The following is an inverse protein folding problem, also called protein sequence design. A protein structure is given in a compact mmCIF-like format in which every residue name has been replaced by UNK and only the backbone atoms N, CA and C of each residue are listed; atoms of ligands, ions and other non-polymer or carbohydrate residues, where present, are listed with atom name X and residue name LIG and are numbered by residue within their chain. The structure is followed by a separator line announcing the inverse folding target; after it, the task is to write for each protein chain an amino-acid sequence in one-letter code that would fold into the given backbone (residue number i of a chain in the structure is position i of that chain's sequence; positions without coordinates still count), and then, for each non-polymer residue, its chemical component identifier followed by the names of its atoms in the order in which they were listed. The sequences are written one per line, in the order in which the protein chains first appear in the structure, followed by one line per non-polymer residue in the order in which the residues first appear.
data_IF_327521206055
#
_entry.id   IF_327521206055
#
_cell.length_a   1.000
_cell.length_b   1.000
_cell.length_c   1.000
_cell.angle_alpha   90.00
_cell.angle_beta   90.00
_cell.angle_gamma   90.00
#
_symmetry.space_group_name_H-M   'P 1'
#
loop_
_entity.id
_entity.type
_entity.pdbx_description
1 polymer ?
#
# COMPACT_ATOMS: atom_id res chain seq x y z
N UNK A 1 -0.84 -7.04 -9.53
CA UNK A 1 -1.28 -7.26 -10.87
C UNK A 1 -2.85 -7.19 -10.78
N UNK A 2 -3.64 -8.17 -11.74
CA UNK A 2 -5.28 -7.69 -11.87
C UNK A 2 -5.58 -8.59 -10.53
N UNK A 3 -6.52 -8.18 -10.25
CA UNK A 3 -7.77 -9.19 -9.07
C UNK A 3 -7.82 -10.70 -9.86
N UNK A 4 -7.76 -11.01 -10.65
CA UNK A 4 -8.25 -12.20 -11.83
C UNK A 4 -6.99 -11.98 -12.52
N UNK A 5 -6.41 -13.78 -12.20
CA UNK A 5 -5.28 -13.67 -12.88
C UNK A 5 -5.14 -15.26 -13.54
N UNK A 6 -5.32 -15.97 -14.78
CA UNK A 6 -4.95 -17.25 -14.73
C UNK A 6 -3.67 -17.24 -14.67
N UNK A 7 -2.56 -16.57 -14.68
CA UNK A 7 -0.90 -17.02 -14.48
C UNK A 7 -1.03 -17.06 -13.06
N UNK A 8 -1.44 -16.10 -11.81
CA UNK A 8 -1.59 -16.58 -10.69
C UNK A 8 -1.79 -17.93 -9.93
N UNK A 9 -3.05 -18.36 -10.92
CA UNK A 9 -3.72 -19.71 -10.49
C UNK A 9 -2.86 -20.87 -10.46
N UNK A 10 -2.34 -20.67 -12.26
CA UNK A 10 -1.22 -21.67 -12.81
C UNK A 10 -0.01 -21.73 -11.73
N UNK A 11 0.54 -20.47 -11.49
CA UNK A 11 1.94 -20.49 -10.43
C UNK A 11 1.59 -21.59 -8.94
N UNK A 12 0.08 -21.21 -8.80
CA UNK A 12 0.38 -21.58 -7.63
C UNK A 12 -0.71 -23.32 -7.19
N UNK A 13 -1.16 -23.88 -8.72
CA UNK A 13 -1.41 -25.28 -8.52
C UNK A 13 -0.21 -25.72 -9.41
N UNK A 14 0.88 -25.45 -9.78
CA UNK A 14 2.26 -25.94 -10.30
C UNK A 14 2.98 -25.84 -8.76
N UNK A 15 2.70 -25.58 -7.46
CA UNK A 15 3.69 -25.31 -6.57
C UNK A 15 4.53 -24.34 -6.54
N UNK A 16 4.79 -23.27 -7.38
CA UNK A 16 5.88 -21.99 -7.76
C UNK A 16 5.47 -21.27 -6.61
N UNK A 17 4.58 -20.56 -6.42
CA UNK A 17 4.45 -19.76 -5.64
C UNK A 17 3.11 -19.92 -4.68
N UNK A 18 3.00 -20.33 -3.61
CA UNK A 18 1.92 -20.71 -2.16
C UNK A 18 1.20 -18.75 -2.11
N UNK A 19 0.40 -18.88 -1.07
CA UNK A 19 -0.36 -17.71 -0.28
C UNK A 19 0.44 -17.56 0.70
N UNK A 20 0.42 -16.03 1.24
CA UNK A 20 0.82 -15.35 2.58
C UNK A 20 0.77 -16.36 3.42
N UNK A 21 1.95 -16.98 4.06
CA UNK A 21 1.26 -17.53 5.71
C UNK A 21 1.38 -18.96 5.18
N UNK A 22 0.62 -20.03 3.89
CA UNK A 22 0.46 -20.74 3.29
C UNK A 22 0.16 -21.66 4.68
N UNK A 23 0.84 -22.46 4.86
CA UNK A 23 1.22 -23.52 5.94
C UNK A 23 0.04 -23.36 7.27
N UNK A 24 -0.12 -21.65 7.53
CA UNK A 24 -1.07 -21.83 9.05
C UNK A 24 -2.76 -20.90 8.27
N UNK A 25 -2.93 -21.80 6.90
CA UNK A 25 -4.49 -21.42 6.84
C UNK A 25 -5.11 -22.57 6.28
N UNK A 26 -6.60 -22.72 7.18
CA UNK A 26 -6.58 -24.16 7.37
C UNK A 26 -8.10 -24.24 6.04
N UNK A 27 -7.19 -25.21 4.72
CA UNK A 27 -7.86 -25.00 3.82
C UNK A 27 -7.30 -26.32 3.67
N UNK A 28 -7.65 -26.87 2.00
CA UNK A 28 -7.19 -27.76 1.62
C UNK A 28 -5.62 -27.71 0.42
N UNK A 29 -5.38 -26.31 0.75
CA UNK A 29 -4.15 -26.21 0.05
C UNK A 29 -4.05 -26.49 -1.48
N UNK A 30 -5.27 -26.26 -2.34
CA UNK A 30 -5.56 -26.77 -3.54
C UNK A 30 -6.68 -25.77 -4.64
N UNK A 31 -7.35 -25.10 -3.27
CA UNK A 31 -8.39 -24.15 -3.81
C UNK A 31 -9.65 -24.28 -5.14
N UNK A 32 -9.61 -25.86 -5.71
CA UNK A 32 -9.71 -25.61 -6.49
C UNK A 32 -11.69 -25.58 -6.91
N UNK A 33 -12.27 -25.80 -5.51
CA UNK A 33 -13.46 -25.58 -5.04
C UNK A 33 -13.76 -24.20 -4.20
N UNK A 34 -12.67 -23.71 -3.51
CA UNK A 34 -12.75 -22.44 -2.63
C UNK A 34 -13.31 -20.82 -3.34
N UNK A 35 -13.33 -20.60 -2.53
CA UNK A 35 -14.46 -18.84 -3.40
C UNK A 35 -13.55 -17.76 -2.14
N UNK A 36 -13.21 -16.65 -3.20
CA UNK A 36 -13.00 -15.67 -2.28
C UNK A 36 -13.78 -14.83 -2.92
N UNK A 37 -13.69 -13.33 -1.65
CA UNK A 37 -14.70 -11.90 -2.10
C UNK A 37 -13.82 -11.41 -3.03
N UNK A 38 -14.40 -10.99 -3.73
CA UNK A 38 -13.69 -9.41 -4.46
C UNK A 38 -13.88 -8.04 -4.09
N UNK A 39 -13.73 -7.50 -4.53
CA UNK A 39 -14.66 -5.94 -4.62
C UNK A 39 -14.73 -5.62 -6.19
N UNK A 40 -16.01 -5.43 -6.77
CA UNK A 40 -16.56 -5.22 -7.97
C UNK A 40 -17.25 -3.89 -8.16
N UNK A 41 -16.93 -2.75 -9.45
CA UNK A 41 -17.80 -1.56 -9.41
C UNK A 41 -19.07 -2.44 -9.78
N UNK A 42 -20.06 -1.98 -10.02
CA UNK A 42 -21.01 -1.68 -10.76
C UNK A 42 -21.83 -0.73 -10.71
N UNK A 43 -21.70 0.14 -12.14
CA UNK A 43 -21.82 1.15 -12.34
C UNK A 43 -20.94 2.16 -11.83
N UNK A 44 -21.88 3.18 -10.79
CA UNK A 44 -20.86 3.68 -9.14
C UNK A 44 -21.06 2.95 -8.50
N UNK A 45 -21.42 1.74 -7.97
CA UNK A 45 -21.23 1.59 -6.72
C UNK A 45 -20.64 -0.03 -6.68
N UNK A 46 -19.83 0.11 -5.54
CA UNK A 46 -19.20 -1.04 -5.18
C UNK A 46 -19.85 -2.30 -4.55
N UNK A 47 -19.56 -3.37 -4.86
CA UNK A 47 -20.21 -4.69 -4.68
C UNK A 47 -19.13 -5.59 -4.24
N UNK A 48 -19.33 -6.91 -3.08
CA UNK A 48 -18.40 -7.78 -2.90
C UNK A 48 -19.11 -9.03 -3.63
N UNK A 49 -18.58 -9.65 -4.48
CA UNK A 49 -18.85 -10.68 -5.27
C UNK A 49 -17.71 -11.98 -5.04
N UNK A 50 -18.37 -12.83 -4.93
CA UNK A 50 -17.47 -14.24 -4.52
C UNK A 50 -16.79 -14.94 -6.04
N UNK A 51 -15.53 -15.01 -6.24
CA UNK A 51 -15.00 -15.77 -7.36
C UNK A 51 -14.20 -16.69 -6.92
N UNK A 52 -14.11 -17.58 -8.08
CA UNK A 52 -13.00 -18.84 -7.66
C UNK A 52 -11.57 -18.87 -6.62
N UNK A 53 -11.44 -19.20 -5.63
CA UNK A 53 -10.21 -18.32 -4.66
C UNK A 53 -8.59 -18.43 -5.74
N UNK A 54 -8.46 -19.74 -6.23
CA UNK A 54 -7.35 -19.68 -7.41
C UNK A 54 -7.16 -18.40 -8.24
N UNK A 55 -8.04 -18.36 -8.97
CA UNK A 55 -8.28 -17.02 -10.00
C UNK A 55 -8.20 -15.96 -9.32
N UNK A 56 -8.42 -15.49 -8.22
CA UNK A 56 -7.83 -14.27 -7.33
C UNK A 56 -7.30 -13.93 -6.31
N UNK A 57 -6.00 -15.13 -6.33
CA UNK A 57 -5.09 -15.36 -5.14
C UNK A 57 -4.56 -14.04 -5.27
N UNK A 58 -4.30 -13.21 -6.36
CA UNK A 58 -3.22 -12.08 -6.45
C UNK A 58 -4.11 -11.15 -5.34
N UNK A 59 -5.29 -11.19 -5.11
CA UNK A 59 -6.56 -10.04 -4.97
C UNK A 59 -6.39 -10.75 -3.19
N UNK A 60 -6.12 -11.74 -2.61
CA UNK A 60 -5.55 -12.13 -1.53
C UNK A 60 -4.26 -11.47 -0.99
N UNK A 61 -3.72 -11.34 -1.84
CA UNK A 61 -2.49 -11.31 -1.77
C UNK A 61 -1.87 -10.03 -1.35
N UNK A 62 -3.16 -8.99 -2.13
CA UNK A 62 -2.81 -7.62 -1.77
C UNK A 62 -3.79 -7.28 -0.64
N UNK A 63 -5.00 -8.19 0.21
CA UNK A 63 -5.89 -7.96 1.59
C UNK A 63 -4.56 -8.60 2.28
N UNK A 64 -3.82 -9.25 2.40
CA UNK A 64 -2.81 -9.22 3.37
C UNK A 64 -2.03 -8.39 3.55
N UNK A 65 -1.25 -7.97 2.35
CA UNK A 65 -0.62 -6.60 2.40
C UNK A 65 -0.99 -5.45 3.31
N UNK A 66 -2.39 -5.44 2.60
CA UNK A 66 -3.20 -3.94 3.07
C UNK A 66 -3.14 -4.14 4.98
N UNK A 67 -3.85 -5.35 4.99
CA UNK A 67 -3.82 -5.71 6.79
C UNK A 67 -1.85 -5.58 7.26
N UNK A 68 -1.37 -5.62 6.89
CA UNK A 68 0.31 -5.39 7.54
C UNK A 68 0.29 -3.87 7.28
N UNK A 69 -0.01 -3.25 6.13
CA UNK A 69 0.36 -1.80 6.31
C UNK A 69 -0.59 -1.31 7.10
N UNK A 70 -1.52 -1.39 7.49
CA UNK A 70 -2.61 -0.92 8.38
C UNK A 70 -1.93 -0.86 9.56
N UNK A 71 -1.05 -1.99 10.46
CA UNK A 71 -0.88 -2.10 11.22
C UNK A 71 0.63 -1.28 11.69
N UNK A 72 0.88 -1.14 9.95
CA UNK A 72 2.12 0.21 9.96
C UNK A 72 1.27 1.60 10.72
N UNK A 73 0.81 1.80 10.14
CA UNK A 73 -0.26 3.30 9.82
C UNK A 73 -0.58 3.40 11.59
N UNK A 74 -1.05 2.64 12.11
CA UNK A 74 -1.89 2.15 13.22
C UNK A 74 -0.63 2.67 14.18
N UNK A 75 0.90 2.36 14.10
CA UNK A 75 1.78 2.61 15.14
C UNK A 75 2.33 4.10 14.93
N UNK A 76 2.45 4.61 13.30
CA UNK A 76 2.47 6.22 13.61
C UNK A 76 1.84 6.94 13.66
N UNK A 77 0.34 6.52 14.15
CA UNK A 77 -0.49 7.31 14.37
C UNK A 77 -0.54 7.37 16.12
N UNK A 78 0.37 6.14 16.80
CA UNK A 78 0.28 6.67 18.20
C UNK A 78 1.10 7.83 18.24
N UNK A 79 2.36 7.76 17.48
CA UNK A 79 3.45 8.84 17.89
C UNK A 79 2.88 10.37 17.23
N UNK A 80 2.04 10.73 16.07
CA UNK A 80 1.13 11.72 16.41
C UNK A 80 0.29 11.82 17.43
N UNK A 81 -0.32 10.77 17.90
CA UNK A 81 -1.17 10.87 19.48
C UNK A 81 -0.27 12.21 20.53
N UNK A 82 0.50 10.48 20.98
CA UNK A 82 1.60 11.27 21.91
C UNK A 82 2.36 12.76 21.91
N UNK A 83 1.85 13.55 20.40
CA UNK A 83 3.03 14.52 20.70
C UNK A 83 1.70 15.30 20.63
N UNK A 84 -0.05 15.08 21.22
CA UNK A 84 -0.75 15.76 21.59
C UNK A 84 -1.84 16.37 19.94
N UNK A 85 -1.18 16.31 18.48
CA UNK A 85 -1.99 16.78 17.40
C UNK A 85 -2.97 15.73 17.21
N UNK A 86 -3.70 16.26 16.79
CA UNK A 86 -5.18 16.25 16.03
C UNK A 86 -5.15 15.83 14.75
N UNK A 87 -4.58 15.05 14.70
CA UNK A 87 -4.34 14.05 13.00
C UNK A 87 -3.94 12.94 13.37
N UNK A 88 -4.76 12.09 11.98
CA UNK A 88 -4.72 10.70 11.19
C UNK A 88 -4.78 10.56 9.92
N UNK A 89 -3.18 9.48 10.21
CA UNK A 89 -2.90 9.26 9.02
C UNK A 89 -3.73 7.88 8.41
N UNK A 90 -4.29 7.83 7.02
CA UNK A 90 -5.24 6.89 6.55
C UNK A 90 -5.02 6.10 5.25
N UNK A 91 -5.21 4.89 5.13
CA UNK A 91 -4.88 4.44 3.79
C UNK A 91 -6.17 4.60 3.06
N UNK A 92 -5.76 4.74 1.63
CA UNK A 92 -6.71 5.31 1.00
C UNK A 92 -7.55 3.97 0.55
N UNK A 93 -8.80 4.17 0.11
CA UNK A 93 -9.76 3.27 -0.54
C UNK A 93 -8.95 1.93 -1.86
N UNK A 94 -9.11 0.43 -2.02
CA UNK A 94 -8.24 -0.22 -2.61
C UNK A 94 -8.24 0.18 -4.06
N UNK A 95 -9.48 0.93 -4.39
CA UNK A 95 -9.78 1.52 -5.69
C UNK A 95 -8.96 2.93 -6.30
N UNK A 96 -8.62 3.62 -5.23
CA UNK A 96 -7.79 4.67 -5.74
C UNK A 96 -6.77 4.88 -6.51
N UNK A 97 -6.59 5.29 -7.47
CA UNK A 97 -4.93 5.56 -8.37
C UNK A 97 -5.01 4.86 -8.82
N UNK A 98 -5.44 3.48 -9.49
CA UNK A 98 -5.49 2.56 -9.81
C UNK A 98 -4.71 2.50 -11.22
N UNK A 99 -3.83 1.70 -11.68
CA UNK A 99 -3.55 1.52 -13.38
C UNK A 99 -3.92 0.00 -13.53
N UNK A 100 -3.44 -0.95 -12.52
CA UNK A 100 -3.42 -2.41 -12.84
C UNK A 100 -5.21 -2.69 -12.77
N UNK A 101 -5.92 -3.38 -13.11
CA UNK A 101 -7.00 -4.47 -12.64
C UNK A 101 -8.19 -3.71 -13.16
N UNK A 102 -9.31 -4.20 -12.47
CA UNK A 102 -10.91 -3.61 -12.48
C UNK A 102 -11.39 -2.15 -12.34
N UNK A 103 -10.50 -2.02 -11.50
CA UNK A 103 -10.16 -0.62 -11.13
C UNK A 103 -9.53 0.69 -11.64
N UNK A 104 -8.53 0.32 -12.56
CA UNK A 104 -8.01 1.02 -13.88
C UNK A 104 -9.31 2.24 -14.71
N UNK A 105 -8.64 3.61 -14.97
CA UNK A 105 -9.35 4.31 -15.34
C UNK A 105 -10.24 3.12 -16.47
N UNK A 106 -9.36 2.85 -17.66
CA UNK A 106 -10.13 2.29 -18.91
C UNK A 106 -11.34 0.74 -18.37
N UNK A 107 -11.03 0.62 -17.36
CA UNK A 107 -12.04 -0.62 -16.91
C UNK A 107 -13.35 -0.44 -16.00
N UNK A 108 -13.15 1.07 -15.47
CA UNK A 108 -14.37 1.70 -14.82
C UNK A 108 -14.88 3.02 -15.47
N UNK A 109 -14.86 2.82 -16.99
CA UNK A 109 -15.48 3.81 -17.62
C UNK A 109 -15.08 5.13 -17.75
N UNK A 110 -14.36 5.07 -17.57
CA UNK A 110 -13.14 6.98 -17.77
C UNK A 110 -13.58 7.33 -16.37
N UNK A 111 -14.06 6.89 -15.00
CA UNK A 111 -14.26 7.69 -14.42
C UNK A 111 -13.01 7.36 -13.34
N UNK A 112 -12.79 7.74 -12.12
CA UNK A 112 -11.77 7.46 -10.75
C UNK A 112 -12.46 7.28 -9.83
N UNK A 113 -11.42 7.12 -8.60
CA UNK A 113 -12.07 6.70 -7.06
C UNK A 113 -11.48 7.42 -6.66
N UNK A 114 -11.56 8.73 -5.34
CA UNK A 114 -11.28 9.45 -4.62
C UNK A 114 -10.67 8.46 -3.05
N UNK A 115 -9.76 8.87 -2.53
CA UNK A 115 -8.91 8.42 -1.32
C UNK A 115 -9.76 7.56 -0.55
N UNK A 116 -11.62 7.91 -0.28
CA UNK A 116 -12.76 7.37 0.54
C UNK A 116 -13.63 6.46 -0.03
N UNK A 117 -13.12 6.60 -0.85
CA UNK A 117 -14.39 5.24 -2.03
C UNK A 117 -15.26 5.64 -2.85
N UNK A 118 -15.19 6.90 -2.89
CA UNK A 118 -16.31 7.85 -3.93
C UNK A 118 -15.93 8.14 -4.89
N UNK A 119 -16.57 7.08 -6.30
CA UNK A 119 -16.67 7.36 -7.70
C UNK A 119 -16.51 8.50 -8.45
N UNK A 120 -15.58 9.48 -8.63
CA UNK A 120 -15.83 10.64 -9.13
C UNK A 120 -15.80 10.68 -10.74
N UNK A 121 -16.55 11.87 -11.02
CA UNK A 121 -15.77 12.17 -12.50
C UNK A 121 -13.97 12.48 -12.72
N UNK A 122 -13.32 12.28 -14.18
CA UNK A 122 -12.12 13.06 -14.44
C UNK A 122 -12.14 14.34 -14.08
N UNK A 123 -13.27 15.43 -13.80
CA UNK A 123 -13.26 16.35 -13.78
C UNK A 123 -12.79 17.04 -12.73
N UNK A 124 -13.87 16.48 -11.55
CA UNK A 124 -13.84 16.37 -10.12
C UNK A 124 -12.15 15.93 -9.48
N UNK A 125 -11.59 14.47 -10.23
CA UNK A 125 -10.11 14.33 -10.34
C UNK A 125 -9.26 15.26 -10.27
N UNK A 126 -9.27 15.86 -11.44
CA UNK A 126 -8.38 17.32 -12.01
C UNK A 126 -8.44 18.21 -11.43
N UNK A 127 -9.33 18.57 -10.56
CA UNK A 127 -9.20 19.72 -9.77
C UNK A 127 -8.89 19.55 -8.31
N UNK A 128 -8.92 18.17 -7.72
CA UNK A 128 -8.96 17.86 -6.19
C UNK A 128 -7.78 16.71 -6.07
N UNK A 129 -7.15 15.64 -7.03
CA UNK A 129 -6.25 15.26 -6.96
C UNK A 129 -4.82 15.88 -6.25
N UNK A 130 -4.19 16.87 -6.41
CA UNK A 130 -3.74 17.90 -5.87
C UNK A 130 -3.43 17.91 -4.26
N UNK A 131 -4.49 17.57 -3.49
CA UNK A 131 -4.97 17.22 -2.58
C UNK A 131 -4.86 16.21 -1.87
N UNK A 132 -4.56 14.82 -2.65
CA UNK A 132 -4.37 13.40 -1.83
C UNK A 132 -3.28 12.98 -2.73
N UNK A 133 -2.26 13.26 -3.65
CA UNK A 133 -1.25 12.83 -4.07
C UNK A 133 -0.43 14.30 -4.34
N UNK A 134 0.77 14.24 -4.28
CA UNK A 134 2.27 14.82 -4.02
C UNK A 134 2.14 15.59 -5.20
N UNK A 135 2.26 16.82 -5.41
CA UNK A 135 2.15 17.78 -6.85
C UNK A 135 3.49 18.01 -6.65
N UNK A 136 4.03 18.39 -7.65
CA UNK A 136 5.14 19.17 -8.79
C UNK A 136 5.83 20.13 -7.36
N UNK A 137 5.44 20.80 -6.84
CA UNK A 137 5.45 21.86 -5.90
C UNK A 137 5.72 21.36 -4.57
N UNK A 138 4.75 19.90 -4.19
CA UNK A 138 5.00 19.20 -2.81
C UNK A 138 6.27 18.55 -3.13
N UNK A 139 7.03 17.94 -4.64
CA UNK A 139 8.14 17.22 -4.46
C UNK A 139 9.08 18.17 -4.57
N UNK A 140 9.49 19.17 -5.39
CA UNK A 140 10.35 20.01 -5.49
C UNK A 140 10.78 20.77 -4.23
N UNK A 141 9.74 20.70 -3.35
CA UNK A 141 10.14 21.05 -1.58
C UNK A 141 10.85 20.20 -1.09
N UNK A 142 10.52 19.20 -0.73
CA UNK A 142 10.98 17.80 -0.17
C UNK A 142 12.41 17.51 -0.70
N UNK A 143 12.43 17.83 -2.01
CA UNK A 143 13.87 17.63 -3.19
C UNK A 143 14.77 18.57 -2.45
N UNK A 144 14.64 19.93 -1.76
CA UNK A 144 15.22 21.20 -1.38
C UNK A 144 15.76 20.94 -0.11
N UNK A 145 15.01 19.82 0.77
CA UNK A 145 15.58 19.43 2.00
C UNK A 145 16.92 18.45 2.28
N UNK A 146 16.97 17.58 0.59
CA UNK A 146 17.58 16.32 1.13
C UNK A 146 19.34 16.86 0.62
N UNK A 147 19.82 17.40 1.75
CA UNK A 147 21.27 17.61 1.94
C UNK A 147 21.59 16.53 2.61
N UNK A 148 23.12 16.27 2.04
CA UNK A 148 23.73 14.94 2.76
C UNK A 148 24.16 15.35 4.11
N UNK A 149 24.36 14.78 5.03
CA UNK A 149 24.94 15.24 6.27
C UNK A 149 25.61 13.53 6.83
N UNK A 150 27.22 13.56 6.81
CA UNK A 150 28.04 12.45 6.82
C UNK A 150 28.62 12.48 7.98
N UNK A 151 28.89 13.78 8.58
CA UNK A 151 29.55 14.00 10.39
C UNK A 151 29.09 12.85 11.17
N UNK A 152 29.57 11.53 11.62
CA UNK A 152 28.80 10.71 12.78
C UNK A 152 27.99 10.88 13.91
N UNK A 153 26.81 10.80 14.08
CA UNK A 153 25.71 11.64 15.04
C UNK A 153 25.45 12.60 15.19
N UNK A 154 25.37 12.75 13.47
CA UNK A 154 24.37 14.00 13.22
C UNK A 154 23.10 13.35 12.30
N UNK A 155 22.51 14.08 11.97
CA UNK A 155 20.93 13.43 11.54
C UNK A 155 20.52 15.11 10.75
N UNK A 156 19.97 14.87 8.87
CA UNK A 156 19.65 16.17 8.69
C UNK A 156 18.18 16.46 9.71
N UNK A 157 18.00 17.84 9.50
CA UNK A 157 16.85 18.36 10.07
C UNK A 157 15.31 18.14 10.00
N UNK A 158 15.09 17.07 8.57
CA UNK A 158 13.90 16.54 8.56
C UNK A 158 13.64 15.16 9.61
N UNK A 159 14.29 14.98 9.65
CA UNK A 159 14.51 13.46 10.72
C UNK A 159 14.86 13.83 12.30
N UNK A 160 14.41 12.76 13.02
CA UNK A 160 14.68 12.74 13.48
C UNK A 160 15.36 11.09 14.06
N UNK A 161 16.62 11.32 15.45
CA UNK A 161 17.58 9.96 15.71
C UNK A 161 17.01 9.33 16.15
N UNK A 162 17.77 7.86 15.28
CA UNK A 162 16.62 6.59 16.34
C UNK A 162 16.95 6.29 17.26
N UNK A 163 15.91 5.20 17.40
CA UNK A 163 16.28 5.22 19.20
C UNK A 163 17.19 4.39 19.57
N UNK A 164 18.07 3.97 18.89
CA UNK A 164 18.96 3.09 19.51
C UNK A 164 19.98 2.65 17.82
N UNK A 165 21.57 2.73 18.15
CA UNK A 165 22.29 2.12 17.05
C UNK A 165 22.12 0.65 16.67
N UNK A 166 22.92 0.16 15.95
CA UNK A 166 22.75 -1.37 15.15
C UNK A 166 24.05 -1.93 15.55
N UNK A 167 23.96 -3.30 15.98
CA UNK A 167 24.71 -4.41 16.24
C UNK A 167 25.01 -3.94 18.13
N UNK A 168 24.84 -3.73 18.65
CA UNK A 168 24.98 -2.64 19.81
C UNK A 168 26.11 -1.59 19.75
N UNK A 169 26.13 -1.19 18.56
CA UNK A 169 26.99 0.04 18.89
C UNK A 169 26.28 1.38 19.04
N UNK A 170 27.00 2.57 19.37
CA UNK A 170 26.75 3.90 19.69
C UNK A 170 26.01 4.58 18.19
N UNK A 171 24.71 5.18 18.34
CA UNK A 171 24.22 6.26 17.40
C UNK A 171 25.34 6.96 16.61
N UNK A 172 26.50 7.09 17.18
CA UNK A 172 27.67 7.93 16.36
C UNK A 172 29.13 7.28 16.29
N UNK A 173 28.66 5.79 16.51
CA UNK A 173 29.48 5.14 15.67
C UNK A 173 29.64 5.40 14.06
N UNK A 174 31.05 5.50 13.37
CA UNK A 174 31.29 5.20 11.74
C UNK A 174 30.47 4.04 11.54
N UNK A 175 29.23 4.37 10.76
CA UNK A 175 29.08 3.53 9.70
C UNK A 175 29.47 2.98 8.56
N UNK A 176 30.02 3.96 8.20
CA UNK A 176 30.22 3.94 6.73
C UNK A 176 31.64 4.71 7.05
N UNK A 177 32.87 4.37 6.36
CA UNK A 177 34.37 4.68 5.68
C UNK A 177 34.30 5.06 4.84
N UNK A 178 34.49 6.25 3.78
CA UNK A 178 34.58 6.53 2.59
C UNK A 178 35.93 6.60 2.09
N UNK A 179 36.99 5.72 2.74
CA UNK A 179 38.16 5.79 1.95
C UNK A 179 38.16 5.61 0.88
#
# INVERSE_FOLDING_TARGET
GSERSTNAANFYSMGLKGRFEETKIDDDHKLGNDLYPILELEGEKFVTREDNALTVINERLRDDYVTDCDRGVRRWNQIIKRQGIDFELKLPHRAFNRQIGSFNQANIGGMRVDPNGQVITEADWTQNHGKWLPTDEDRAYVIGLMQPVTEPGKYANWIAPPARGINNQAIDFEYVRLN
#
